data_IF_582455891291
#
_entry.id   IF_582455891291
#
_cell.length_a   1.000
_cell.length_b   1.000
_cell.length_c   1.000
_cell.angle_alpha   90.00
_cell.angle_beta   90.00
_cell.angle_gamma   90.00
#
_symmetry.space_group_name_H-M   'P 1'
#
loop_
_entity.id
_entity.type
_entity.pdbx_description
1 polymer ?
#
# COMPACT_ATOMS: atom_id res chain seq x y z
N UNK A 1 -35.75 -23.98 29.82
CA UNK A 1 -34.87 -22.74 30.71
C UNK A 1 -33.58 -22.37 29.93
N UNK A 2 -33.03 -21.52 28.53
CA UNK A 2 -32.37 -20.88 27.65
C UNK A 2 -30.76 -20.62 28.21
N UNK A 3 -29.88 -21.02 27.48
CA UNK A 3 -28.55 -21.37 27.96
C UNK A 3 -27.81 -19.81 28.26
N UNK A 4 -26.69 -19.67 29.57
CA UNK A 4 -25.89 -18.79 29.04
C UNK A 4 -24.24 -19.43 29.16
N UNK A 5 -23.89 -19.52 27.82
CA UNK A 5 -22.28 -19.84 27.62
C UNK A 5 -21.60 -18.54 27.71
N UNK A 6 -21.36 -18.56 29.13
CA UNK A 6 -19.97 -17.26 29.06
C UNK A 6 -18.77 -17.33 28.26
N UNK A 7 -18.66 -16.45 27.47
CA UNK A 7 -17.70 -16.66 26.28
C UNK A 7 -16.38 -15.63 26.46
N UNK A 8 -15.53 -16.28 27.06
CA UNK A 8 -14.16 -15.64 27.26
C UNK A 8 -13.24 -14.97 26.12
N UNK A 9 -13.45 -13.81 26.03
CA UNK A 9 -12.81 -12.37 25.32
C UNK A 9 -10.70 -12.78 25.78
N UNK A 10 -10.51 -13.53 24.85
CA UNK A 10 -8.81 -13.69 25.01
C UNK A 10 -8.17 -12.63 24.34
N UNK A 11 -6.90 -11.99 25.09
CA UNK A 11 -6.58 -10.78 24.59
C UNK A 11 -5.43 -11.31 23.89
N UNK A 12 -5.46 -10.42 22.08
CA UNK A 12 -4.37 -10.83 21.74
C UNK A 12 -3.01 -9.77 21.52
N UNK A 13 -1.91 -10.33 21.93
CA UNK A 13 -0.91 -9.78 22.71
C UNK A 13 -0.19 -8.82 21.49
N UNK A 14 -0.27 -7.92 21.93
CA UNK A 14 1.11 -6.66 21.24
C UNK A 14 1.98 -6.24 22.20
N UNK A 15 2.90 -6.78 22.79
CA UNK A 15 3.75 -6.61 23.98
C UNK A 15 4.54 -4.95 23.75
N UNK A 16 4.65 -4.42 24.39
CA UNK A 16 5.09 -3.09 24.82
C UNK A 16 6.76 -3.55 24.50
N UNK A 17 7.46 -2.22 24.63
CA UNK A 17 8.00 -1.02 25.04
C UNK A 17 8.57 0.04 24.15
N UNK A 18 8.33 1.23 24.75
CA UNK A 18 8.53 2.52 24.42
C UNK A 18 10.29 2.39 23.66
N UNK A 19 10.43 2.75 22.90
CA UNK A 19 11.73 4.32 22.73
C UNK A 19 12.03 5.13 21.45
N UNK A 20 11.91 6.07 22.03
CA UNK A 20 11.89 7.66 21.15
C UNK A 20 12.50 7.56 19.74
N UNK A 21 11.74 8.25 18.80
CA UNK A 21 12.69 8.46 17.71
C UNK A 21 11.76 9.63 16.91
N UNK A 22 11.92 10.42 17.05
CA UNK A 22 10.74 11.71 16.27
C UNK A 22 10.81 11.38 14.57
N UNK A 23 10.64 11.24 14.18
CA UNK A 23 10.53 10.90 12.43
C UNK A 23 9.00 10.74 11.66
N UNK A 24 9.00 12.32 10.81
CA UNK A 24 8.42 13.29 10.13
C UNK A 24 7.29 11.63 9.42
N UNK A 25 5.95 11.65 9.79
CA UNK A 25 5.07 10.46 9.28
C UNK A 25 4.55 11.07 8.26
N UNK A 26 4.96 10.71 6.84
CA UNK A 26 4.22 10.68 6.18
C UNK A 26 2.81 9.50 5.99
N UNK A 27 1.53 10.31 6.02
CA UNK A 27 0.58 10.11 5.70
C UNK A 27 0.30 8.74 4.98
N UNK A 28 0.22 7.30 5.17
CA UNK A 28 -0.66 6.23 4.60
C UNK A 28 -1.20 6.39 3.39
N UNK A 29 -0.50 6.45 2.35
CA UNK A 29 -1.57 6.59 1.08
C UNK A 29 -2.39 5.56 0.59
N UNK A 30 -2.83 4.98 1.86
CA UNK A 30 -3.95 3.95 1.75
C UNK A 30 -5.16 4.75 1.54
N UNK A 31 -6.06 4.39 0.57
CA UNK A 31 -7.72 4.74 -0.07
C UNK A 31 -8.75 4.45 1.16
N UNK A 32 -8.34 3.72 2.13
CA UNK A 32 -8.91 3.18 3.41
C UNK A 32 -9.02 4.75 4.27
N UNK A 33 -7.79 5.32 4.69
CA UNK A 33 -7.55 6.17 5.77
C UNK A 33 -7.53 7.41 5.42
N UNK A 34 -8.06 8.09 4.04
CA UNK A 34 -8.72 9.56 3.49
C UNK A 34 -9.65 9.95 4.35
N UNK A 35 -10.16 9.59 5.00
CA UNK A 35 -11.65 10.41 6.20
C UNK A 35 -12.79 9.71 5.41
N UNK A 36 -12.66 9.38 4.74
CA UNK A 36 -14.26 8.57 4.19
C UNK A 36 -14.85 7.82 5.09
N UNK A 37 -13.95 6.86 5.59
CA UNK A 37 -14.56 5.55 6.43
C UNK A 37 -13.76 5.26 7.74
N UNK A 38 -12.97 5.90 7.60
CA UNK A 38 -11.48 6.03 8.79
C UNK A 38 -10.89 7.34 8.57
N UNK A 39 -10.95 7.76 9.63
CA UNK A 39 -9.58 8.84 9.73
C UNK A 39 -8.51 8.37 10.72
N UNK A 40 -7.39 8.45 10.23
CA UNK A 40 -5.88 8.58 10.80
C UNK A 40 -5.87 9.10 11.92
N UNK A 41 -5.21 8.87 12.99
CA UNK A 41 -4.39 9.32 13.86
C UNK A 41 -2.93 9.22 14.60
N UNK A 42 -2.73 10.14 14.04
CA UNK A 42 -1.47 10.19 14.42
C UNK A 42 -0.33 10.07 15.33
N UNK A 43 -1.41 10.48 16.08
CA UNK A 43 -0.87 11.24 17.92
C UNK A 43 -0.96 9.44 18.69
N UNK A 44 -1.50 8.53 18.41
CA UNK A 44 -1.36 6.93 18.60
C UNK A 44 -1.18 5.52 17.85
N UNK A 45 -0.92 6.35 16.58
CA UNK A 45 -0.09 5.85 15.00
C UNK A 45 1.60 5.44 15.44
N UNK A 46 1.92 4.28 15.39
CA UNK A 46 3.50 4.46 15.27
C UNK A 46 3.69 4.09 13.77
N UNK A 47 5.31 3.84 13.49
CA UNK A 47 5.51 3.48 12.02
C UNK A 47 5.29 2.28 11.59
N UNK A 48 5.31 0.97 12.84
CA UNK A 48 4.49 -0.25 12.01
C UNK A 48 2.99 -0.32 12.80
N UNK A 49 2.49 0.26 13.04
CA UNK A 49 1.12 0.18 14.02
C UNK A 49 0.60 1.41 13.47
N UNK A 50 -1.13 1.10 12.91
CA UNK A 50 -1.45 2.31 12.37
C UNK A 50 -3.07 2.17 13.52
N UNK A 51 -3.62 3.42 13.18
CA UNK A 51 -4.38 3.73 14.35
C UNK A 51 -5.65 4.40 13.63
N UNK A 52 -6.45 4.25 13.42
CA UNK A 52 -7.77 5.05 12.92
C UNK A 52 -9.10 4.92 13.34
N UNK A 53 -9.93 5.92 13.54
CA UNK A 53 -11.36 6.17 14.08
C UNK A 53 -12.06 6.07 13.07
N UNK A 54 -13.13 5.00 13.63
CA UNK A 54 -14.24 4.50 12.08
C UNK A 54 -15.01 5.92 12.27
N UNK A 55 -15.53 6.45 11.17
CA UNK A 55 -16.19 7.63 11.18
C UNK A 55 -17.70 7.29 11.00
N UNK A 56 -18.16 5.99 10.80
CA UNK A 56 -19.56 5.47 11.05
C UNK A 56 -20.02 5.34 12.22
N UNK A 57 -19.17 5.07 13.13
CA UNK A 57 -19.22 4.47 14.10
C UNK A 57 -19.95 5.47 15.06
N UNK A 58 -20.42 6.91 14.57
CA UNK A 58 -20.45 8.08 15.11
C UNK A 58 -22.18 7.65 16.11
N UNK A 59 -22.70 8.48 17.37
CA UNK A 59 -21.63 8.67 18.16
C UNK A 59 -20.19 8.32 18.47
N UNK A 60 -20.50 7.10 19.34
CA UNK A 60 -18.78 6.44 19.38
C UNK A 60 -17.58 6.79 18.64
N UNK A 61 -16.95 7.33 19.50
CA UNK A 61 -15.72 6.82 18.42
C UNK A 61 -15.00 5.88 18.86
N UNK A 62 -14.42 4.67 18.29
CA UNK A 62 -13.99 3.75 17.73
C UNK A 62 -12.89 3.77 17.31
N UNK A 63 -12.43 3.65 18.12
CA UNK A 63 -10.45 3.07 17.66
C UNK A 63 -9.98 1.99 16.86
N UNK A 64 -9.54 1.82 15.62
CA UNK A 64 -8.82 0.75 15.38
C UNK A 64 -7.34 0.57 15.41
N UNK A 65 -6.59 -0.57 15.65
CA UNK A 65 -5.78 -0.70 15.28
C UNK A 65 -5.62 -1.67 14.13
N UNK A 66 -4.47 -1.51 12.98
CA UNK A 66 -3.82 -2.43 12.11
C UNK A 66 -2.60 -2.05 11.64
N UNK A 67 -2.11 -2.76 10.49
CA UNK A 67 -0.72 -2.37 9.55
C UNK A 67 -0.81 -1.70 8.72
N UNK A 68 0.30 -0.80 7.96
CA UNK A 68 0.44 -0.61 6.70
C UNK A 68 0.08 -1.89 5.41
N UNK A 69 0.52 -2.61 6.02
CA UNK A 69 0.27 -4.40 4.61
C UNK A 69 -0.68 -4.98 5.20
N UNK A 70 -1.69 -4.59 6.17
CA UNK A 70 -2.79 -5.39 6.73
C UNK A 70 -4.13 -4.44 6.91
N UNK A 71 -5.15 -4.13 6.07
CA UNK A 71 -6.48 -3.62 6.41
C UNK A 71 -7.08 -4.63 7.01
N UNK A 72 -7.39 -5.72 6.98
CA UNK A 72 -8.33 -6.59 7.93
C UNK A 72 -8.69 -6.69 8.33
N UNK A 73 -8.59 -5.77 9.67
CA UNK A 73 -9.40 -4.98 11.02
C UNK A 73 -10.10 -4.25 10.54
N UNK A 74 -9.86 -3.48 9.68
CA UNK A 74 -10.75 -2.48 8.89
C UNK A 74 -12.20 -2.82 8.38
N UNK A 75 -11.73 -3.52 7.69
CA UNK A 75 -12.78 -4.31 6.33
C UNK A 75 -13.61 -4.96 7.68
N UNK A 76 -13.36 -5.82 8.46
CA UNK A 76 -14.10 -6.80 9.57
C UNK A 76 -14.57 -5.69 10.09
N UNK A 77 -14.33 -4.66 10.41
CA UNK A 77 -15.04 -3.78 11.69
C UNK A 77 -16.18 -3.24 10.80
N UNK A 78 -15.89 -2.53 9.84
CA UNK A 78 -17.15 -2.19 8.14
C UNK A 78 -18.36 -3.54 8.26
N UNK A 79 -18.08 -4.50 8.19
CA UNK A 79 -18.73 -5.52 7.58
C UNK A 79 -19.89 -6.03 8.98
N UNK A 80 -18.77 -5.93 9.71
CA UNK A 80 -19.49 -6.60 11.06
C UNK A 80 -20.36 -5.30 11.66
N UNK A 81 -20.25 -3.84 12.00
CA UNK A 81 -20.02 -2.56 12.70
C UNK A 81 -21.83 -2.39 11.84
N UNK A 82 -21.70 -1.96 10.75
CA UNK A 82 -21.96 -1.12 9.46
C UNK A 82 -22.82 -2.31 8.19
N UNK A 83 -22.83 -3.21 8.37
CA UNK A 83 -23.33 -4.40 7.58
C UNK A 83 -22.66 -4.30 5.89
N UNK A 84 -23.42 -4.65 5.16
CA UNK A 84 -23.25 -5.12 3.68
C UNK A 84 -23.02 -3.79 2.85
N UNK A 85 -24.42 -2.66 3.34
CA UNK A 85 -24.53 -1.63 2.37
C UNK A 85 -23.22 -0.88 2.45
N UNK A 86 -22.36 -0.28 3.95
CA UNK A 86 -21.48 0.27 4.40
C UNK A 86 -19.98 -0.52 3.03
N UNK A 87 -20.01 -1.59 3.21
CA UNK A 87 -19.00 -2.27 2.92
C UNK A 87 -18.76 -2.03 1.24
N UNK A 88 -20.21 -2.12 0.46
CA UNK A 88 -20.65 -2.01 -0.87
C UNK A 88 -20.06 -0.52 -1.25
N UNK A 89 -20.44 0.57 -0.35
CA UNK A 89 -19.81 1.93 -0.85
C UNK A 89 -18.31 1.65 -0.88
N UNK A 90 -17.85 1.23 0.32
CA UNK A 90 -16.53 1.18 0.16
C UNK A 90 -15.75 -0.06 -0.77
N UNK A 91 -16.34 -0.76 -1.52
CA UNK A 91 -15.73 -1.33 -2.45
C UNK A 91 -16.37 -0.49 -4.06
N UNK A 92 -17.07 0.34 -4.02
CA UNK A 92 -17.24 1.29 -4.79
C UNK A 92 -16.18 2.17 -5.23
N UNK A 93 -16.17 2.85 -4.14
CA UNK A 93 -15.44 4.05 -3.49
C UNK A 93 -13.83 3.62 -3.75
N UNK A 94 -13.48 2.21 -3.06
CA UNK A 94 -11.73 2.22 -3.54
C UNK A 94 -11.67 1.43 -5.06
N UNK A 95 -12.37 1.16 -6.27
CA UNK A 95 -12.49 0.76 -7.25
C UNK A 95 -12.16 1.96 -7.93
N UNK A 96 -13.33 3.39 -7.71
CA UNK A 96 -13.31 4.56 -8.61
C UNK A 96 -11.80 5.29 -8.16
N UNK A 97 -11.18 4.94 -6.63
CA UNK A 97 -10.34 5.39 -6.61
C UNK A 97 -8.83 4.81 -7.29
N UNK A 98 -8.75 3.78 -7.49
CA UNK A 98 -8.27 3.07 -8.12
C UNK A 98 -8.04 3.43 -9.82
N UNK A 99 -9.26 3.44 -10.17
CA UNK A 99 -9.22 4.44 -11.86
C UNK A 99 -8.72 5.30 -12.00
N UNK A 100 -9.02 6.50 -10.98
CA UNK A 100 -9.04 7.84 -10.84
C UNK A 100 -7.14 8.02 -11.14
N UNK A 101 -6.58 6.79 -10.04
CA UNK A 101 -5.08 6.76 -10.08
C UNK A 101 -4.50 6.45 -11.22
N UNK A 102 -5.11 5.36 -12.12
CA UNK A 102 -4.76 5.08 -13.12
C UNK A 102 -5.24 6.19 -14.15
N UNK A 103 -5.68 7.09 -14.33
CA UNK A 103 -6.00 7.91 -15.18
C UNK A 103 -5.25 9.15 -14.58
N UNK A 104 -4.88 9.50 -13.72
CA UNK A 104 -3.91 10.37 -13.34
C UNK A 104 -2.26 10.60 -13.98
N UNK A 105 -1.73 8.68 -13.54
CA UNK A 105 -0.84 8.56 -14.25
C UNK A 105 -0.83 8.43 -15.94
N UNK A 106 -1.84 7.74 -16.43
CA UNK A 106 -1.44 8.18 -17.52
C UNK A 106 -2.45 9.55 -18.21
N UNK A 107 -2.20 10.58 -17.70
CA UNK A 107 -2.29 11.99 -17.63
C UNK A 107 -1.11 12.75 -17.82
N UNK A 108 0.03 12.32 -16.85
CA UNK A 108 0.94 12.21 -16.04
C UNK A 108 2.08 11.84 -17.48
N UNK A 109 1.66 10.54 -18.27
CA UNK A 109 2.24 10.47 -18.96
C UNK A 109 1.76 11.26 -20.48
N UNK A 110 1.85 12.12 -20.45
CA UNK A 110 2.22 13.10 -21.81
C UNK A 110 3.31 13.86 -21.44
N UNK A 111 4.41 13.01 -21.09
CA UNK A 111 5.82 14.10 -21.10
C UNK A 111 7.04 12.92 -21.09
N UNK A 112 6.60 11.38 -20.67
CA UNK A 112 7.83 10.76 -19.91
C UNK A 112 7.36 9.24 -20.44
N UNK A 113 7.16 8.12 -21.40
CA UNK A 113 7.21 7.47 -21.79
C UNK A 113 6.73 6.92 -23.36
N UNK A 114 7.85 6.79 -23.97
CA UNK A 114 9.31 6.40 -24.57
C UNK A 114 9.62 5.46 -23.19
N UNK A 115 8.91 4.42 -23.99
CA UNK A 115 9.55 2.93 -23.30
C UNK A 115 11.14 3.11 -23.35
N UNK A 116 12.04 3.10 -22.46
CA UNK A 116 12.87 3.39 -22.54
C UNK A 116 13.69 3.14 -23.50
N UNK A 117 13.81 4.19 -23.72
CA UNK A 117 14.90 4.62 -25.10
C UNK A 117 16.00 4.77 -24.37
N UNK A 118 16.88 4.12 -23.93
CA UNK A 118 18.26 3.81 -22.75
C UNK A 118 18.83 4.44 -24.61
N UNK A 119 19.50 5.67 -23.92
CA UNK A 119 20.53 6.08 -24.60
C UNK A 119 21.51 5.31 -25.85
N UNK A 120 21.66 5.73 -27.33
CA UNK A 120 22.76 5.21 -27.79
C UNK A 120 23.86 4.59 -27.27
N UNK A 121 24.09 5.78 -25.75
CA UNK A 121 25.23 5.74 -24.99
C UNK A 121 25.21 4.88 -24.31
N UNK A 122 24.19 4.97 -23.25
CA UNK A 122 24.11 3.83 -22.49
C UNK A 122 23.90 2.10 -23.27
N UNK A 123 23.34 1.83 -23.72
CA UNK A 123 23.37 0.68 -24.77
C UNK A 123 24.89 -0.08 -25.21
N UNK A 124 25.69 1.11 -25.54
CA UNK A 124 26.94 1.11 -25.80
C UNK A 124 27.66 0.74 -25.03
N UNK A 125 27.91 1.50 -23.73
CA UNK A 125 28.44 1.25 -22.41
C UNK A 125 28.04 -0.08 -21.85
N UNK A 126 27.01 -0.53 -22.32
CA UNK A 126 26.32 -1.91 -21.24
C UNK A 126 26.94 -2.77 -22.32
N UNK A 127 27.41 -2.73 -23.16
CA UNK A 127 28.17 -4.03 -24.46
C UNK A 127 29.62 -3.88 -24.45
N UNK A 128 29.96 -2.69 -24.24
CA UNK A 128 31.39 -2.60 -24.16
C UNK A 128 31.68 -3.33 -22.93
N UNK A 129 31.24 -2.83 -21.67
CA UNK A 129 31.00 -3.23 -20.36
C UNK A 129 31.23 -5.26 -19.99
N UNK A 130 30.31 -5.60 -21.24
CA UNK A 130 29.82 -7.25 -21.43
C UNK A 130 31.09 -7.47 -22.31
N UNK A 131 31.44 -7.13 -23.01
CA UNK A 131 32.47 -7.64 -23.83
C UNK A 131 33.85 -7.72 -23.20
N UNK A 132 33.93 -6.43 -22.33
CA UNK A 132 35.56 -6.36 -21.30
C UNK A 132 35.58 -7.48 -20.21
N UNK A 133 34.29 -7.48 -19.65
CA UNK A 133 33.86 -8.54 -18.24
C UNK A 133 33.87 -10.04 -18.23
N UNK A 134 33.27 -10.23 -19.89
CA UNK A 134 32.75 -11.56 -20.13
C UNK A 134 34.17 -12.02 -21.20
N UNK A 135 35.33 -11.53 -21.19
CA UNK A 135 36.08 -11.91 -22.40
C UNK A 135 36.09 -12.42 -23.51
N UNK A 136 34.68 -11.64 -23.76
CA UNK A 136 34.45 -12.31 -25.42
C UNK A 136 35.23 -11.73 -26.44
N UNK A 137 35.39 -12.32 -27.94
CA UNK A 137 35.76 -12.45 -28.71
C UNK A 137 35.23 -10.98 -29.73
N UNK A 138 35.85 -9.98 -30.30
CA UNK A 138 35.52 -8.90 -30.67
C UNK A 138 34.65 -9.46 -32.13
N UNK A 139 35.00 -10.32 -32.26
CA UNK A 139 34.70 -11.15 -33.53
C UNK A 139 32.70 -11.79 -33.83
N UNK A 140 32.63 -11.48 -32.39
CA UNK A 140 31.43 -12.03 -31.96
C UNK A 140 30.28 -11.15 -32.44
N UNK A 141 30.60 -9.55 -33.26
CA UNK A 141 29.35 -8.70 -33.23
C UNK A 141 29.41 -9.26 -35.03
N UNK A 142 30.53 -10.05 -35.35
CA UNK A 142 29.73 -9.91 -36.85
C UNK A 142 29.16 -11.18 -37.18
N UNK A 143 28.71 -11.72 -36.06
CA UNK A 143 27.79 -12.92 -35.98
C UNK A 143 26.38 -12.67 -36.46
N UNK A 144 25.69 -13.27 -38.10
CA UNK A 144 24.14 -13.17 -37.77
C UNK A 144 23.24 -12.54 -36.96
N UNK A 145 23.83 -13.85 -35.83
CA UNK A 145 22.71 -13.71 -34.57
C UNK A 145 22.84 -13.09 -33.43
N UNK A 146 24.22 -12.35 -33.70
CA UNK A 146 24.04 -11.57 -32.54
C UNK A 146 23.11 -10.52 -32.80
N UNK A 147 22.83 -9.02 -31.86
CA UNK A 147 21.36 -8.27 -31.84
C UNK A 147 21.78 -7.28 -32.57
#
# INVERSE_FOLDING_TARGET
>A
MTELLSSSDSPSPCSSEAENRENSFQTPTLTLLDGKFFKYDSSSSNGRCLVATCVKCLPDIIKIKGSLSSTSNFISHLKRKHGEQIMEDYHQYAKQKIHEKQIKSAKTVKHNDCLTRASQDTVNSDIDKYFIHSMIPLNTVDDPFFI
#
